data_IF_459120572444
#
_entry.id   IF_459120572444
#
_cell.length_a   1.000
_cell.length_b   1.000
_cell.length_c   1.000
_cell.angle_alpha   90.00
_cell.angle_beta   90.00
_cell.angle_gamma   90.00
#
_symmetry.space_group_name_H-M   'P 1'
#
loop_
_entity.id
_entity.type
_entity.pdbx_description
1 polymer ?
#
# COMPACT_ATOMS: atom_id res chain seq x y z
N UNK A 1 4.30 -9.92 9.62
CA UNK A 1 2.42 -9.91 9.35
C UNK A 1 2.38 -10.09 7.98
N UNK A 2 1.61 -10.83 7.33
CA UNK A 2 1.44 -10.94 6.19
C UNK A 2 0.16 -9.96 5.34
N UNK A 3 0.67 -9.55 4.28
CA UNK A 3 -0.67 -8.46 3.88
C UNK A 3 -1.21 -8.63 2.27
N UNK A 4 -2.01 -8.98 1.85
CA UNK A 4 -2.26 -9.70 0.62
C UNK A 4 -2.73 -8.28 0.07
N UNK A 5 -1.88 -8.29 -1.06
CA UNK A 5 -1.90 -6.46 -2.16
C UNK A 5 -3.06 -6.82 -2.92
N UNK A 6 -3.61 -5.53 -3.89
CA UNK A 6 -4.40 -5.61 -5.05
C UNK A 6 -4.24 -6.63 -5.79
N UNK A 7 -3.10 -6.92 -6.21
CA UNK A 7 -2.01 -7.65 -7.06
C UNK A 7 -2.52 -9.37 -6.68
N UNK A 8 -2.88 -9.39 -5.66
CA UNK A 8 -2.57 -11.05 -5.16
C UNK A 8 -1.39 -11.22 -4.52
N UNK A 9 -0.29 -10.67 -4.36
CA UNK A 9 1.37 -10.63 -4.07
C UNK A 9 1.12 -10.70 -2.33
N UNK A 10 1.82 -11.09 -2.23
CA UNK A 10 2.08 -11.31 -0.37
C UNK A 10 3.15 -10.49 -0.04
N UNK A 11 3.21 -9.45 1.20
CA UNK A 11 3.53 -8.76 1.23
C UNK A 11 4.32 -9.22 2.47
N UNK A 12 5.25 -9.61 3.20
CA UNK A 12 5.63 -9.86 4.27
C UNK A 12 6.32 -8.61 4.83
N UNK A 13 6.03 -7.72 6.21
CA UNK A 13 6.09 -6.63 6.54
C UNK A 13 7.35 -7.24 7.34
N UNK A 14 8.23 -8.09 7.77
CA UNK A 14 8.91 -8.22 8.14
C UNK A 14 10.30 -8.40 7.34
N UNK A 15 10.08 -8.39 5.86
CA UNK A 15 11.24 -8.40 4.94
C UNK A 15 11.41 -7.59 4.25
N UNK A 16 12.96 -7.15 4.17
CA UNK A 16 13.61 -5.92 3.30
C UNK A 16 12.65 -6.21 1.66
N UNK A 17 12.82 -4.74 1.22
CA UNK A 17 11.88 -4.98 -0.38
C UNK A 17 12.52 -5.80 -1.49
N UNK A 18 13.78 -6.06 -1.45
CA UNK A 18 14.65 -6.73 -1.89
C UNK A 18 14.38 -8.12 -1.90
N UNK A 19 13.94 -8.62 -0.74
CA UNK A 19 13.64 -10.17 -0.05
C UNK A 19 12.26 -10.19 -0.40
N UNK A 20 11.35 -9.71 -1.14
CA UNK A 20 10.05 -9.45 -1.53
C UNK A 20 10.47 -10.39 -2.46
N UNK A 21 9.20 -10.94 -2.84
CA UNK A 21 8.83 -11.73 -4.03
C UNK A 21 8.58 -10.89 -4.99
N UNK A 22 9.01 -11.25 -6.49
CA UNK A 22 8.66 -10.25 -7.56
C UNK A 22 7.77 -9.55 -7.97
N UNK A 23 6.43 -10.29 -7.38
CA UNK A 23 5.58 -9.72 -7.81
C UNK A 23 4.52 -8.34 -6.70
N UNK A 24 5.25 -8.72 -5.36
CA UNK A 24 5.26 -7.79 -4.63
C UNK A 24 6.23 -5.97 -4.83
N UNK A 25 7.51 -6.77 -5.15
CA UNK A 25 8.33 -5.59 -5.74
C UNK A 25 7.74 -4.52 -7.02
N UNK A 26 6.72 -5.47 -7.89
CA UNK A 26 5.64 -4.66 -9.17
C UNK A 26 4.82 -4.21 -8.68
N UNK A 27 4.29 -4.47 -7.28
CA UNK A 27 3.32 -3.90 -6.66
C UNK A 27 3.68 -2.15 -6.71
N UNK A 28 4.96 -2.64 -5.78
CA UNK A 28 5.42 -0.84 -5.35
C UNK A 28 6.24 -0.17 -6.78
N UNK A 29 6.77 -0.83 -7.84
CA UNK A 29 6.62 -0.02 -9.00
C UNK A 29 6.28 0.49 -9.64
N UNK A 30 5.17 -0.25 -9.81
CA UNK A 30 3.33 0.73 -10.01
C UNK A 30 3.21 1.94 -9.47
N UNK A 31 2.90 1.67 -8.13
CA UNK A 31 3.35 2.84 -7.20
C UNK A 31 3.63 4.06 -7.50
N UNK A 32 4.88 3.80 -7.50
CA UNK A 32 6.29 4.90 -7.72
C UNK A 32 6.45 5.04 -9.12
N UNK A 33 5.97 4.91 -10.15
CA UNK A 33 5.39 4.85 -11.86
C UNK A 33 4.07 6.24 -11.59
N UNK A 34 3.66 5.77 -10.69
CA UNK A 34 1.56 6.17 -10.91
C UNK A 34 1.79 7.84 -10.61
N UNK A 35 3.07 7.69 -9.62
CA UNK A 35 2.66 9.16 -8.68
C UNK A 35 3.82 10.33 -8.64
N UNK A 36 4.40 11.09 -8.30
CA UNK A 36 5.42 11.98 -7.95
C UNK A 36 5.95 11.79 -6.77
N UNK A 37 7.64 11.36 -5.99
CA UNK A 37 7.56 10.88 -5.40
C UNK A 37 7.55 12.63 -4.10
N UNK A 38 7.50 12.53 -2.95
CA UNK A 38 8.28 13.80 -2.03
C UNK A 38 9.97 13.37 -1.93
N UNK A 39 10.63 14.41 -2.57
CA UNK A 39 12.17 14.36 -2.71
C UNK A 39 12.93 15.00 -1.56
N UNK A 40 13.86 14.52 -1.11
CA UNK A 40 14.99 15.24 -0.26
C UNK A 40 16.16 15.43 -1.50
N UNK A 41 16.62 16.31 -1.39
CA UNK A 41 17.56 16.96 -2.33
C UNK A 41 19.30 17.22 -1.56
N UNK A 42 20.37 16.81 -2.26
CA UNK A 42 21.39 17.55 -1.63
C UNK A 42 21.75 18.98 -1.94
N UNK A 43 22.19 19.95 -1.92
CA UNK A 43 23.23 21.33 -2.24
C UNK A 43 23.25 21.58 -3.74
N UNK A 44 23.62 20.19 -4.59
CA UNK A 44 23.33 20.41 -5.77
C UNK A 44 22.03 19.77 -6.36
N UNK A 45 21.09 19.35 -6.17
CA UNK A 45 19.51 19.44 -6.08
C UNK A 45 19.26 18.20 -6.83
N UNK A 46 20.59 17.52 -6.31
CA UNK A 46 20.49 15.48 -6.69
C UNK A 46 19.80 14.94 -5.58
N UNK A 47 18.92 14.12 -6.57
CA UNK A 47 17.86 13.06 -5.18
C UNK A 47 18.98 12.23 -4.32
N UNK A 48 18.65 12.57 -2.81
CA UNK A 48 19.13 11.55 -2.07
C UNK A 48 18.08 10.65 -1.76
N UNK A 49 16.73 10.89 -1.27
CA UNK A 49 15.71 10.43 -0.68
C UNK A 49 14.52 10.21 -1.54
N UNK A 50 13.64 9.56 -2.15
CA UNK A 50 12.40 9.64 -2.91
C UNK A 50 11.73 9.00 -1.82
N UNK A 51 10.26 9.51 -1.65
CA UNK A 51 9.55 8.78 -0.98
C UNK A 51 7.97 8.92 -1.62
N UNK A 52 7.13 7.66 -1.85
CA UNK A 52 6.26 7.76 -1.61
C UNK A 52 5.22 6.94 -1.07
N UNK A 53 4.30 7.98 -0.47
CA UNK A 53 3.27 6.96 0.60
C UNK A 53 2.47 6.19 0.12
N UNK A 54 2.15 4.39 0.54
CA UNK A 54 1.10 3.95 0.05
C UNK A 54 0.37 3.65 1.27
N UNK A 55 -0.39 4.89 1.59
CA UNK A 55 -1.21 5.43 2.73
C UNK A 55 -2.28 4.33 2.70
N UNK A 56 -2.77 3.82 1.67
CA UNK A 56 -3.50 2.66 1.84
C UNK A 56 -3.59 1.45 2.46
N UNK A 57 -2.24 0.82 2.83
CA UNK A 57 -1.73 -0.34 3.00
C UNK A 57 -0.91 0.10 4.51
N UNK A 58 -0.64 1.63 4.67
CA UNK A 58 -0.19 1.70 6.02
C UNK A 58 1.59 1.80 6.11
N UNK A 59 2.65 2.05 4.95
CA UNK A 59 3.85 2.19 4.27
C UNK A 59 4.23 2.99 3.72
N UNK A 60 5.35 3.37 3.22
CA UNK A 60 6.03 4.40 2.68
C UNK A 60 6.83 3.34 1.66
N UNK A 61 6.68 3.42 0.59
CA UNK A 61 7.99 3.46 -0.25
C UNK A 61 9.86 4.46 -0.66
N UNK A 62 10.50 4.19 0.04
CA UNK A 62 11.72 5.05 -0.26
C UNK A 62 12.51 4.31 -1.59
N UNK A 63 13.03 5.02 -2.53
CA UNK A 63 14.35 4.85 -3.06
C UNK A 63 15.24 6.11 -2.87
N UNK A 64 16.52 5.55 -2.64
CA UNK A 64 17.64 6.25 -1.61
C UNK A 64 18.38 5.97 -2.92
N UNK A 65 19.19 6.86 -2.71
CA UNK A 65 20.47 6.94 -3.98
C UNK A 65 22.28 7.55 -3.46
N UNK A 66 22.55 6.69 -2.99
CA UNK A 66 23.88 7.39 -2.71
C UNK A 66 25.05 7.64 -3.58
N UNK A 67 25.65 9.16 -3.27
CA UNK A 67 26.80 9.09 -4.41
C UNK A 67 28.09 8.90 -3.68
N UNK A 68 29.13 8.88 -4.80
CA UNK A 68 30.71 8.79 -3.97
C UNK A 68 30.87 10.51 -4.11
N UNK A 69 31.66 10.64 -3.36
CA UNK A 69 32.47 11.87 -3.40
C UNK A 69 34.08 11.41 -3.11
N UNK A 70 34.78 11.55 -4.51
CA UNK A 70 36.27 11.94 -4.44
C UNK A 70 36.40 13.60 -5.17
N UNK A 71 37.67 14.02 -4.56
CA UNK A 71 37.86 14.85 -4.37
C UNK A 71 37.97 16.27 -5.40
N UNK A 72 37.42 15.82 -6.82
CA UNK A 72 37.12 16.71 -7.48
C UNK A 72 36.10 16.03 -8.57
N UNK A 73 35.21 15.07 -8.05
CA UNK A 73 33.97 14.04 -8.83
C UNK A 73 33.03 13.55 -8.06
N UNK A 74 31.82 13.72 -8.32
CA UNK A 74 30.54 13.14 -7.63
C UNK A 74 29.97 12.10 -8.70
N UNK A 75 30.01 11.00 -8.18
CA UNK A 75 29.96 10.04 -8.71
C UNK A 75 28.33 8.91 -8.21
N UNK A 76 27.60 8.45 -9.08
CA UNK A 76 26.65 7.87 -8.71
C UNK A 76 27.39 6.43 -8.01
N UNK A 77 27.07 6.19 -7.09
CA UNK A 77 27.81 5.13 -6.15
C UNK A 77 26.63 3.80 -6.45
N UNK A 78 25.19 3.64 -6.04
CA UNK A 78 24.10 2.92 -5.72
C UNK A 78 22.99 3.24 -5.27
N UNK A 79 21.91 2.46 -6.16
CA UNK A 79 20.44 3.00 -5.61
C UNK A 79 19.66 1.74 -4.98
N UNK A 80 18.69 2.06 -4.28
CA UNK A 80 18.54 0.81 -3.64
C UNK A 80 17.12 1.14 -2.86
N UNK A 81 16.13 0.32 -2.51
CA UNK A 81 15.11 0.68 -2.41
C UNK A 81 14.59 -0.08 -0.57
N UNK A 82 13.65 0.39 0.57
CA UNK A 82 13.49 0.12 1.25
C UNK A 82 11.71 0.64 1.32
N UNK A 83 10.97 -0.67 2.00
CA UNK A 83 9.56 0.16 2.46
C UNK A 83 9.76 0.60 4.13
N UNK A 84 9.05 1.37 4.48
CA UNK A 84 8.93 1.92 6.01
C UNK A 84 7.68 1.47 6.24
N UNK A 85 7.18 0.88 7.54
CA UNK A 85 5.63 0.96 8.33
C UNK A 85 5.53 2.30 8.69
N UNK A 86 4.23 2.63 8.43
CA UNK A 86 3.77 4.11 9.33
C UNK A 86 2.79 3.46 10.21
N UNK A 87 2.53 4.19 11.45
CA UNK A 87 1.90 3.38 12.41
C UNK A 87 0.00 3.74 12.06
N UNK A 88 0.13 4.53 11.03
CA UNK A 88 -1.76 4.66 10.25
C UNK A 88 -2.28 3.55 10.61
N UNK A 89 -3.36 3.51 10.86
CA UNK A 89 -4.38 1.62 11.35
C UNK A 89 -4.13 0.69 11.53
N UNK A 90 -2.49 1.12 12.13
CA UNK A 90 -2.52 0.33 13.21
C UNK A 90 -3.14 -0.13 14.12
N UNK A 91 -3.88 0.73 14.56
CA UNK A 91 -5.11 0.40 15.29
C UNK A 91 -6.22 -0.77 14.90
N UNK A 92 -6.56 -0.64 13.73
CA UNK A 92 -7.73 -1.56 13.24
C UNK A 92 -7.44 -2.71 13.24
N UNK A 93 -8.25 -4.06 13.43
CA UNK A 93 -8.25 -5.67 13.37
C UNK A 93 -8.23 -5.84 11.65
N UNK A 94 -9.11 -5.15 11.06
CA UNK A 94 -9.74 -5.69 9.68
C UNK A 94 -9.38 -4.47 8.75
N UNK A 95 -8.71 -5.20 7.60
CA UNK A 95 -8.28 -4.37 6.12
C UNK A 95 -9.02 -4.92 5.11
N UNK A 96 -9.82 -3.93 4.41
CA UNK A 96 -10.95 -4.62 3.36
C UNK A 96 -10.25 -4.40 2.10
N UNK A 97 -9.59 -5.13 0.98
CA UNK A 97 -9.48 -4.29 -0.32
C UNK A 97 -10.40 -4.78 -1.24
N UNK A 98 -11.13 -3.48 -2.13
CA UNK A 98 -12.12 -4.29 -2.92
C UNK A 98 -11.96 -2.73 -4.36
N UNK A 99 -12.08 -3.35 -5.43
CA UNK A 99 -11.56 -2.50 -6.64
C UNK A 99 -13.30 -1.85 -6.60
N UNK A 100 -13.51 -0.95 -7.51
CA UNK A 100 -14.42 0.06 -8.01
C UNK A 100 -15.73 -0.58 -8.71
N UNK A 101 -15.26 -1.73 -9.38
CA UNK A 101 -16.34 -3.04 -9.75
C UNK A 101 -16.89 -3.84 -9.01
N UNK A 102 -15.89 -4.00 -7.74
CA UNK A 102 -16.68 -5.22 -6.80
C UNK A 102 -17.16 -4.37 -5.68
N UNK A 103 -17.16 -3.02 -5.99
CA UNK A 103 -17.91 -1.95 -4.68
C UNK A 103 -19.18 -1.81 -5.94
N UNK A 104 -19.33 -1.44 -6.72
CA UNK A 104 -20.80 -1.54 -7.56
C UNK A 104 -21.20 -2.39 -7.43
N UNK A 105 -21.14 -3.65 -7.98
CA UNK A 105 -21.75 -4.94 -7.29
C UNK A 105 -22.37 -5.24 -6.46
N UNK A 106 -21.92 -5.08 -5.31
CA UNK A 106 -22.20 -5.17 -3.66
C UNK A 106 -23.09 -4.03 -3.63
N UNK A 107 -22.77 -2.95 -4.11
CA UNK A 107 -24.07 -1.34 -3.86
C UNK A 107 -25.26 -2.11 -4.46
N UNK A 108 -25.10 -2.21 -5.38
CA UNK A 108 -26.67 -3.06 -6.25
C UNK A 108 -26.85 -4.13 -5.45
N UNK A 109 -26.29 -4.78 -5.07
CA UNK A 109 -27.12 -6.46 -4.74
C UNK A 109 -27.47 -5.78 -3.23
N UNK A 110 -26.84 -5.29 -2.42
CA UNK A 110 -26.97 -5.21 -0.97
C UNK A 110 -26.77 -3.65 0.09
N UNK A 111 -27.55 -2.92 -0.66
CA UNK A 111 -27.27 -1.06 -0.91
C UNK A 111 -27.51 -0.83 0.82
N UNK A 112 -28.00 -1.59 1.57
CA UNK A 112 -27.87 -1.49 3.08
C UNK A 112 -27.09 -1.69 3.99
N UNK A 113 -26.42 -3.07 3.38
CA UNK A 113 -24.89 -3.09 3.62
C UNK A 113 -23.74 -1.95 3.51
N UNK A 114 -23.85 -1.77 2.25
CA UNK A 114 -22.96 -0.50 1.93
C UNK A 114 -23.16 0.67 2.68
N UNK A 115 -24.20 0.75 3.15
CA UNK A 115 -24.56 2.31 3.68
C UNK A 115 -24.04 2.13 5.50
N UNK A 116 -24.50 1.00 5.74
CA UNK A 116 -24.09 0.76 7.52
C UNK A 116 -23.01 0.55 7.17
N UNK A 117 -22.00 -0.25 6.49
CA UNK A 117 -20.67 -0.39 6.65
C UNK A 117 -19.61 0.78 6.58
N UNK A 118 -20.16 1.41 5.67
CA UNK A 118 -19.23 2.78 5.08
C UNK A 118 -19.01 3.86 6.43
N UNK A 119 -20.18 3.88 6.91
CA UNK A 119 -20.29 4.86 7.97
C UNK A 119 -19.12 4.59 9.21
N UNK A 120 -19.00 3.22 9.53
CA UNK A 120 -18.41 2.83 10.39
C UNK A 120 -16.85 2.68 9.99
N UNK A 121 -16.67 2.56 8.58
CA UNK A 121 -15.39 1.89 8.31
C UNK A 121 -14.17 3.50 7.93
N UNK A 122 -13.02 3.30 7.88
CA UNK A 122 -11.68 4.59 7.64
C UNK A 122 -11.32 4.01 6.06
N UNK A 123 -12.30 4.55 5.32
CA UNK A 123 -11.94 4.65 3.80
C UNK A 123 -11.44 5.47 2.71
N UNK A 124 -10.39 4.96 2.25
CA UNK A 124 -9.23 5.11 1.07
C UNK A 124 -9.45 4.84 -0.12
N UNK A 125 -9.20 5.93 -0.65
CA UNK A 125 -9.39 5.39 -2.71
C UNK A 125 -7.50 5.98 -3.32
N UNK A 126 -6.95 4.63 -3.76
CA UNK A 126 -6.02 4.48 -4.01
C UNK A 126 -5.72 3.64 -5.35
N UNK A 127 -5.22 3.78 -6.32
CA UNK A 127 -5.07 3.47 -7.12
C UNK A 127 -5.76 2.29 -7.87
N UNK A 128 -7.45 2.70 -8.07
CA UNK A 128 -8.65 2.11 -8.71
C UNK A 128 -9.06 1.43 -7.62
N UNK A 129 -8.61 0.77 -6.19
CA UNK A 129 -8.96 0.02 -5.29
C UNK A 129 -9.61 1.02 -3.92
N UNK A 130 -10.87 0.73 -2.84
CA UNK A 130 -10.90 0.94 -2.14
C UNK A 130 -10.51 0.03 -1.37
N UNK A 131 -9.64 1.15 -0.36
CA UNK A 131 -9.46 0.06 1.67
C UNK A 131 -10.40 0.55 2.32
N UNK A 132 -10.80 0.08 2.99
CA UNK A 132 -11.61 -0.09 4.26
C UNK A 132 -11.01 -0.82 5.49
N UNK A 133 -10.78 0.38 6.53
CA UNK A 133 -10.17 -0.58 7.86
C UNK A 133 -11.59 -0.31 8.57
N UNK A 134 -11.18 -1.84 9.57
CA UNK A 134 -12.27 -1.78 10.65
C UNK A 134 -12.05 -2.07 12.12
N UNK A 135 -12.60 -2.57 13.36
CA UNK A 135 -11.87 -3.31 14.25
C UNK A 135 -13.07 -4.41 14.23
N UNK A 136 -13.99 -4.49 13.77
CA UNK A 136 -15.44 -5.50 13.83
C UNK A 136 -15.62 -5.79 12.26
N UNK A 137 -15.43 -7.07 11.82
CA UNK A 137 -16.41 -7.73 10.96
C UNK A 137 -17.24 -8.81 10.89
N UNK A 138 -18.40 -9.27 11.11
CA UNK A 138 -19.31 -9.75 11.15
C UNK A 138 -19.20 -11.26 10.11
N UNK A 139 -18.66 -12.23 10.78
CA UNK A 139 -18.25 -14.00 9.98
C UNK A 139 -18.97 -13.82 8.99
N UNK A 140 -20.68 -13.13 8.73
CA UNK A 140 -21.64 -13.27 7.78
C UNK A 140 -21.03 -12.45 6.62
N UNK A 141 -20.69 -10.97 7.14
CA UNK A 141 -20.34 -10.75 6.21
C UNK A 141 -18.95 -10.53 5.39
N UNK A 142 -18.28 -10.80 6.06
CA UNK A 142 -16.88 -11.69 5.67
C UNK A 142 -16.97 -12.62 5.05
N UNK A 143 -18.01 -13.73 5.11
CA UNK A 143 -18.01 -14.77 3.89
C UNK A 143 -18.66 -13.92 2.70
N UNK A 144 -19.84 -13.20 2.91
CA UNK A 144 -20.21 -12.69 1.80
C UNK A 144 -18.84 -11.80 0.62
N UNK A 145 -18.52 -10.97 1.36
CA UNK A 145 -17.21 -10.15 0.53
C UNK A 145 -15.91 -11.28 0.15
N UNK A 146 -15.70 -12.23 0.90
CA UNK A 146 -14.83 -13.55 0.21
C UNK A 146 -15.66 -14.00 -0.99
N UNK A 147 -16.82 -14.37 -0.98
CA UNK A 147 -17.27 -14.85 -2.02
C UNK A 147 -17.46 -13.58 -3.37
N UNK A 148 -17.06 -12.79 -3.57
CA UNK A 148 -17.07 -11.68 -4.23
C UNK A 148 -15.44 -11.44 -4.83
N UNK A 149 -14.75 -12.21 -4.01
CA UNK A 149 -13.02 -12.54 -4.67
C UNK A 149 -12.52 -11.18 -3.71
N UNK A 150 -13.19 -10.23 -2.81
CA UNK A 150 -12.59 -9.03 -2.13
C UNK A 150 -11.68 -9.67 -0.91
N UNK A 151 -10.23 -8.94 -1.27
CA UNK A 151 -9.16 -8.99 -0.33
C UNK A 151 -9.66 -8.47 0.93
N UNK A 152 -9.32 -9.38 2.13
CA UNK A 152 -9.84 -9.55 3.46
C UNK A 152 -8.42 -9.44 4.39
N UNK A 153 -7.50 -8.61 4.27
CA UNK A 153 -6.47 -8.66 5.63
C UNK A 153 -7.09 -8.76 6.90
N UNK A 154 -6.17 -9.34 7.47
CA UNK A 154 -6.23 -9.25 9.51
C UNK A 154 -4.84 -9.39 9.93
N UNK A 155 -4.41 -8.24 11.39
CA UNK A 155 -3.71 -8.38 11.80
C UNK A 155 -3.14 -9.70 12.45
#
# INVERSE_FOLDING_TARGET
MEIILPNNAIFDTEKQFDNQTQECQAYFFDIMNASEPTTIEDSFKRPLKQTWNVDSIGFEVSRITEYSHDSDSWNFDKQYHETIRKEWHEDKIYQIIMSDSQYTIISKENIDFVYSEAKKRESYLENGYIYQYTDILLDEHRIYLESKGIIINTK
#
